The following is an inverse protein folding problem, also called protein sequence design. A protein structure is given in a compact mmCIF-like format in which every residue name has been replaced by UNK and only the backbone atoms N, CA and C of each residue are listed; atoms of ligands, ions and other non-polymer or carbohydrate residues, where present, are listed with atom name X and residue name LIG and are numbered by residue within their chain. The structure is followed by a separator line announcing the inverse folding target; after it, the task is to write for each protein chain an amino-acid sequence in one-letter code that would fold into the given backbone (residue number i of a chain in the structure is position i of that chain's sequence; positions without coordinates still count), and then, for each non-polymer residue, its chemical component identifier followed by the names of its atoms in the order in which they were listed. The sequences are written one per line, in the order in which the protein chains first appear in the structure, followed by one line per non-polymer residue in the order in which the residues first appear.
data_IF_335572824488
#
_entry.id   IF_335572824488
#
_cell.length_a   1.000
_cell.length_b   1.000
_cell.length_c   1.000
_cell.angle_alpha   90.00
_cell.angle_beta   90.00
_cell.angle_gamma   90.00
#
_symmetry.space_group_name_H-M   'P 1'
#
loop_
_entity.id
_entity.type
_entity.pdbx_description
1 polymer ?
#
# COMPACT_ATOMS: atom_id res chain seq x y z
N UNK A 1 -6.88 -69.72 46.25
CA UNK A 1 -5.69 -68.67 46.16
C UNK A 1 -4.72 -68.82 45.11
N UNK A 2 -5.09 -67.61 44.41
CA UNK A 2 -4.42 -66.91 43.13
C UNK A 2 -3.63 -67.84 41.90
N UNK A 3 -3.38 -67.73 41.35
CA UNK A 3 -3.13 -66.03 39.69
C UNK A 3 -3.87 -67.17 38.71
N UNK A 4 -4.44 -66.02 37.87
CA UNK A 4 -4.44 -66.21 36.60
C UNK A 4 -3.76 -64.97 35.56
N UNK A 5 -3.05 -65.65 34.30
CA UNK A 5 -3.40 -65.15 33.13
C UNK A 5 -2.58 -63.81 32.03
N UNK A 6 -1.72 -64.31 31.45
CA UNK A 6 -1.26 -64.22 29.81
C UNK A 6 -1.20 -62.58 30.13
N UNK A 7 -0.08 -61.97 30.04
CA UNK A 7 0.49 -61.46 28.49
C UNK A 7 -0.53 -60.21 27.94
N UNK A 8 -0.03 -58.98 27.64
CA UNK A 8 -0.15 -58.01 26.54
C UNK A 8 -0.20 -57.10 26.61
N UNK A 9 0.68 -55.56 26.90
CA UNK A 9 0.85 -54.82 26.78
C UNK A 9 2.18 -53.61 26.20
N UNK A 10 2.09 -53.96 25.06
CA UNK A 10 3.05 -53.42 24.14
C UNK A 10 1.98 -52.60 22.79
N UNK A 11 1.06 -52.58 22.63
CA UNK A 11 0.52 -51.47 21.84
C UNK A 11 -0.16 -50.30 21.66
N UNK A 12 -0.23 -49.49 22.68
CA UNK A 12 -1.16 -48.08 23.38
C UNK A 12 0.07 -47.06 23.16
N UNK A 13 1.31 -46.66 22.74
CA UNK A 13 2.39 -45.80 23.10
C UNK A 13 3.19 -45.12 21.75
N UNK A 14 2.63 -45.63 20.71
CA UNK A 14 3.45 -45.20 19.54
C UNK A 14 2.21 -44.72 18.47
N UNK A 15 1.31 -44.52 18.63
CA UNK A 15 0.10 -44.30 17.60
C UNK A 15 -0.29 -42.38 18.11
N UNK A 16 0.25 -41.80 19.35
CA UNK A 16 -0.50 -40.54 19.78
C UNK A 16 0.67 -39.57 19.26
N UNK A 17 1.71 -39.92 18.69
CA UNK A 17 2.48 -38.60 18.48
C UNK A 17 3.06 -39.02 16.68
N UNK A 18 2.49 -39.68 16.00
CA UNK A 18 2.26 -39.37 14.39
C UNK A 18 1.12 -38.74 13.76
N UNK A 19 0.62 -38.30 14.92
CA UNK A 19 -0.61 -36.98 14.39
C UNK A 19 -0.66 -35.50 15.18
N UNK A 20 0.43 -35.64 15.83
CA UNK A 20 0.12 -34.27 15.65
C UNK A 20 1.59 -33.70 14.73
N UNK A 21 2.37 -34.02 13.87
CA UNK A 21 3.07 -33.42 13.12
C UNK A 21 2.76 -32.99 11.37
N UNK A 22 0.98 -33.56 11.44
CA UNK A 22 0.64 -33.23 9.76
C UNK A 22 -0.35 -31.97 10.14
N UNK A 23 -0.61 -31.84 11.22
CA UNK A 23 -2.04 -30.74 11.77
C UNK A 23 -1.65 -29.65 11.37
N UNK A 24 0.25 -29.05 12.01
CA UNK A 24 0.64 -28.18 11.68
C UNK A 24 1.35 -27.46 10.03
N UNK A 25 1.52 -28.58 9.23
CA UNK A 25 1.72 -28.49 8.08
C UNK A 25 0.51 -27.78 7.46
N UNK A 26 -0.22 -28.61 7.53
CA UNK A 26 -2.04 -28.34 6.68
C UNK A 26 -2.54 -26.18 7.27
N UNK A 27 -2.15 -26.49 8.29
CA UNK A 27 -2.99 -24.81 9.01
C UNK A 27 -1.96 -23.79 8.35
N UNK A 28 -1.09 -23.61 8.24
CA UNK A 28 0.23 -23.08 7.35
C UNK A 28 0.05 -23.16 5.95
N UNK A 29 -0.54 -24.16 5.13
CA UNK A 29 -0.82 -24.23 3.68
C UNK A 29 -1.97 -23.40 3.54
N UNK A 30 -3.10 -23.96 4.59
CA UNK A 30 -4.35 -23.03 4.08
C UNK A 30 -4.41 -21.44 4.87
N UNK A 31 -3.24 -20.87 5.98
CA UNK A 31 -3.26 -19.92 6.30
C UNK A 31 -2.65 -19.46 5.55
N UNK A 32 -1.91 -19.42 4.48
CA UNK A 32 -1.30 -18.80 3.07
C UNK A 32 -2.11 -18.00 1.90
N UNK A 33 -2.91 -19.53 1.88
CA UNK A 33 -3.56 -19.60 0.73
C UNK A 33 -4.90 -18.80 0.98
N UNK A 34 -5.88 -17.93 1.94
CA UNK A 34 -6.71 -17.28 2.62
C UNK A 34 -6.11 -16.02 2.99
N UNK A 35 -4.89 -16.06 3.41
CA UNK A 35 -4.21 -14.20 3.79
C UNK A 35 -3.94 -13.94 2.56
N UNK A 36 -3.40 -14.45 1.56
CA UNK A 36 -3.08 -14.06 0.45
C UNK A 36 -4.37 -13.21 -0.52
N UNK A 37 -5.53 -13.41 -0.67
CA UNK A 37 -6.46 -13.24 -1.30
C UNK A 37 -7.27 -12.12 -0.23
N UNK A 38 -6.62 -11.62 0.58
CA UNK A 38 -7.33 -10.32 1.33
C UNK A 38 -6.79 -9.05 0.92
N UNK A 39 -5.35 -9.21 0.58
CA UNK A 39 -4.34 -7.99 -0.09
C UNK A 39 -4.16 -7.84 -1.70
N UNK A 40 -4.97 -8.96 -2.20
CA UNK A 40 -5.16 -8.28 -3.86
C UNK A 40 -6.43 -7.92 -4.22
N UNK A 41 -6.18 -6.54 -3.89
CA UNK A 41 -6.79 -4.68 -4.32
C UNK A 41 -5.94 -4.38 -5.41
N UNK A 42 -6.83 -4.12 -6.76
CA UNK A 42 -6.28 -3.52 -7.54
C UNK A 42 -5.11 -2.39 -7.07
N UNK A 43 -3.85 -2.44 -7.52
CA UNK A 43 -2.94 -1.49 -7.70
C UNK A 43 -3.23 0.32 -7.33
N UNK A 44 -3.76 0.40 -6.40
CA UNK A 44 -4.39 2.49 -6.61
C UNK A 44 -3.35 3.14 -6.61
N UNK A 45 -2.07 2.82 -6.49
CA UNK A 45 -0.49 3.41 -7.06
C UNK A 45 -0.85 4.21 -8.23
N UNK A 46 -1.38 3.95 -9.52
CA UNK A 46 -0.91 4.92 -10.39
C UNK A 46 -2.82 5.94 -10.35
N UNK A 47 -3.51 5.74 -9.71
CA UNK A 47 -4.56 6.93 -9.26
C UNK A 47 -4.42 7.13 -7.97
N UNK A 48 -3.17 7.48 -6.93
CA UNK A 48 -3.08 8.12 -5.93
C UNK A 48 -1.66 8.63 -5.93
N UNK A 49 -1.74 10.30 -5.36
CA UNK A 49 -0.78 11.06 -4.98
C UNK A 49 0.21 10.77 -3.68
N UNK A 50 1.07 11.44 -3.58
CA UNK A 50 2.01 10.73 -2.09
C UNK A 50 1.13 11.04 -1.17
N UNK A 51 0.22 12.42 -1.06
CA UNK A 51 -0.61 12.80 -0.02
C UNK A 51 -1.76 12.34 0.03
N UNK A 52 -2.29 11.12 -0.66
CA UNK A 52 -3.73 10.40 -1.26
C UNK A 52 -3.15 8.86 0.18
N UNK A 53 -1.75 8.84 -0.20
CA UNK A 53 -1.06 7.63 0.52
C UNK A 53 -0.82 7.93 1.87
N UNK A 54 -0.13 8.90 2.24
CA UNK A 54 -0.09 9.72 3.32
C UNK A 54 -1.74 9.48 4.43
N UNK A 55 -2.39 10.38 3.52
CA UNK A 55 -3.90 10.09 4.21
C UNK A 55 -4.42 8.43 4.22
N UNK A 56 -3.89 7.53 3.41
CA UNK A 56 -4.35 6.27 3.83
C UNK A 56 -3.95 5.69 4.93
N UNK A 57 -2.38 5.90 5.11
CA UNK A 57 -1.50 5.33 6.33
C UNK A 57 -1.90 6.25 7.59
N UNK A 58 -2.87 7.16 7.65
CA UNK A 58 -3.52 7.70 9.04
C UNK A 58 -2.57 9.05 9.11
N UNK A 59 -1.78 8.99 8.34
CA UNK A 59 -0.72 10.46 8.19
C UNK A 59 -0.72 11.51 7.52
N UNK A 60 -2.19 12.41 7.26
CA UNK A 60 -2.28 12.99 6.31
C UNK A 60 -1.58 14.04 5.78
N UNK A 61 -1.41 14.68 5.08
CA UNK A 61 -0.72 15.76 4.50
C UNK A 61 -1.25 17.29 5.24
N UNK A 62 -0.91 17.59 6.20
CA UNK A 62 -0.98 18.98 6.42
C UNK A 62 -0.99 20.32 5.49
N UNK A 63 0.33 20.21 5.39
CA UNK A 63 0.55 20.84 3.80
C UNK A 63 1.22 20.38 2.88
N UNK A 64 1.36 20.85 1.49
CA UNK A 64 1.72 20.33 0.06
C UNK A 64 1.97 21.12 -0.59
N UNK A 65 3.68 20.92 -1.02
CA UNK A 65 4.34 21.85 -1.79
C UNK A 65 4.61 21.07 -3.05
N UNK A 66 5.01 21.83 -4.30
CA UNK A 66 5.93 21.25 -5.51
C UNK A 66 5.62 22.53 -6.26
N UNK A 67 6.23 22.36 -7.14
CA UNK A 67 6.55 23.40 -8.52
C UNK A 67 6.45 22.26 -9.40
N UNK A 68 6.87 20.79 -9.83
CA UNK A 68 7.09 20.20 -11.11
C UNK A 68 5.66 19.05 -11.05
N UNK A 69 4.69 18.87 -9.93
CA UNK A 69 3.56 18.01 -10.24
C UNK A 69 2.61 18.00 -9.06
N UNK A 70 1.12 17.71 -9.61
CA UNK A 70 0.06 17.22 -8.27
C UNK A 70 0.62 16.41 -7.17
N UNK A 71 0.33 17.03 -5.95
CA UNK A 71 0.83 15.55 -4.72
C UNK A 71 -0.48 15.18 -4.22
N UNK A 72 -2.03 15.49 -4.70
CA UNK A 72 -2.64 14.59 -5.00
C UNK A 72 -3.42 14.15 -6.17
N UNK A 73 -4.15 13.07 -6.14
CA UNK A 73 -4.26 12.60 -7.81
C UNK A 73 -5.70 13.36 -8.57
N UNK A 74 -6.40 13.76 -7.46
CA UNK A 74 -7.74 14.92 -7.28
C UNK A 74 -6.99 16.45 -7.67
N UNK A 75 -5.99 16.87 -7.50
CA UNK A 75 -5.59 17.96 -7.39
C UNK A 75 -5.37 18.56 -9.03
N UNK A 76 -6.46 19.61 -9.45
CA UNK A 76 -6.52 20.49 -10.68
C UNK A 76 -6.07 22.19 -10.52
N UNK A 77 -5.70 22.24 -9.26
CA UNK A 77 -5.19 23.94 -8.94
C UNK A 77 -3.74 24.42 -9.52
N UNK A 78 -3.38 25.64 -8.85
CA UNK A 78 -2.22 26.09 -9.33
C UNK A 78 -1.21 25.68 -8.11
N UNK A 79 0.36 25.17 -8.86
CA UNK A 79 0.83 24.83 -8.31
C UNK A 79 1.94 25.67 -7.63
N UNK A 80 2.46 26.72 -8.18
CA UNK A 80 3.08 28.14 -7.76
C UNK A 80 2.73 29.28 -8.63
N UNK A 81 3.06 30.62 -8.25
CA UNK A 81 3.16 31.63 -8.92
C UNK A 81 4.77 31.78 -9.21
N UNK A 82 4.84 32.37 -10.55
CA UNK A 82 5.88 33.19 -10.70
C UNK A 82 5.15 34.56 -11.12
N UNK A 83 6.21 35.45 -10.98
CA UNK A 83 6.62 36.91 -11.09
C UNK A 83 7.60 36.92 -12.34
N UNK A 84 6.98 37.66 -13.40
CA UNK A 84 8.12 37.98 -14.44
C UNK A 84 8.93 39.17 -14.22
N UNK A 85 10.56 39.45 -14.37
CA UNK A 85 10.99 41.06 -13.79
C UNK A 85 10.65 41.72 -14.75
N UNK A 86 10.45 41.56 -16.14
CA UNK A 86 10.69 42.90 -17.01
C UNK A 86 9.29 43.85 -16.89
N UNK A 87 8.14 43.42 -16.24
CA UNK A 87 7.04 44.04 -15.75
C UNK A 87 6.07 43.83 -14.01
N UNK A 88 6.79 42.90 -13.69
CA UNK A 88 6.56 42.21 -12.55
C UNK A 88 4.74 41.66 -12.41
N UNK A 89 4.68 41.73 -13.84
CA UNK A 89 3.30 40.82 -13.56
C UNK A 89 3.30 39.32 -12.76
N UNK A 90 2.49 38.86 -12.21
CA UNK A 90 2.26 37.45 -11.78
C UNK A 90 1.43 36.60 -12.63
N UNK A 91 1.56 35.35 -12.41
CA UNK A 91 0.99 33.85 -13.01
C UNK A 91 1.50 32.74 -12.14
N UNK A 92 0.26 31.95 -12.21
CA UNK A 92 -0.18 30.80 -11.18
C UNK A 92 0.18 29.76 -12.54
N UNK A 93 0.89 28.75 -12.12
CA UNK A 93 1.18 27.88 -12.66
C UNK A 93 0.37 26.99 -12.21
N UNK A 94 -0.49 26.04 -13.17
CA UNK A 94 -0.96 24.85 -12.65
C UNK A 94 -1.09 23.28 -13.37
N UNK A 95 -1.32 22.43 -13.13
CA UNK A 95 -1.46 21.19 -13.51
C UNK A 95 -1.54 21.37 -15.36
N UNK A 96 -1.03 20.16 -16.17
CA UNK A 96 -1.64 20.21 -17.62
C UNK A 96 -3.06 19.04 -17.04
N UNK A 97 -3.37 18.09 -16.14
CA UNK A 97 -4.13 17.61 -15.95
C UNK A 97 -4.56 17.26 -14.46
N UNK A 98 -5.67 16.87 -13.88
CA UNK A 98 -5.49 16.70 -12.92
C UNK A 98 -5.12 15.33 -11.88
N UNK A 99 -3.60 16.01 -10.79
CA UNK A 99 -2.79 15.17 -10.47
C UNK A 99 -1.96 15.03 -11.51
N UNK A 100 -1.43 15.62 -12.68
CA UNK A 100 -0.35 15.44 -13.68
C UNK A 100 1.04 16.55 -12.62
N UNK A 101 1.71 16.69 -13.84
CA UNK A 101 2.51 17.52 -13.99
C UNK A 101 2.66 18.77 -14.49
N UNK A 102 3.40 19.53 -13.83
CA UNK A 102 2.64 21.20 -14.22
C UNK A 102 2.98 21.94 -15.64
N UNK A 103 2.55 22.63 -16.02
CA UNK A 103 2.12 23.01 -17.03
C UNK A 103 3.28 24.03 -17.47
N UNK A 104 4.34 23.62 -17.73
CA UNK A 104 5.67 24.13 -18.25
C UNK A 104 5.89 25.36 -19.38
N UNK A 105 5.31 24.74 -20.44
CA UNK A 105 4.68 25.69 -21.36
C UNK A 105 4.12 26.87 -21.20
N UNK A 106 3.17 27.29 -20.41
CA UNK A 106 2.39 28.15 -19.75
C UNK A 106 3.56 29.15 -18.94
N UNK A 107 4.27 28.30 -18.16
CA UNK A 107 5.33 29.27 -17.41
C UNK A 107 6.30 29.90 -18.41
N UNK A 108 6.49 29.19 -19.34
CA UNK A 108 7.88 29.36 -20.47
C UNK A 108 7.34 30.34 -21.76
N UNK A 109 6.20 30.62 -21.96
CA UNK A 109 5.33 31.21 -22.90
C UNK A 109 5.14 33.37 -21.76
N UNK A 110 5.03 32.48 -20.41
CA UNK A 110 4.67 33.95 -19.72
C UNK A 110 6.16 34.48 -19.53
N UNK A 111 7.57 33.64 -19.19
CA UNK A 111 8.89 34.51 -18.96
C UNK A 111 9.62 34.89 -20.15
N UNK A 112 8.79 34.38 -21.15
CA UNK A 112 9.52 34.95 -22.25
C UNK A 112 9.43 36.63 -22.77
#
# INVERSE_FOLDING_TARGET
MRIGARTSHALGATRRVRLARLGTAAAVAFGGLVGSAVMTGPAQAASQGPCDIYAAGGTPCVAAHSTTRALYAAYNGPLYQVRRSSDNSTRDIGVVSAGGVANAAAQDSFCS
#
